data_IF_730558818283
#
_entry.id   IF_730558818283
#
_cell.length_a   1.000
_cell.length_b   1.000
_cell.length_c   1.000
_cell.angle_alpha   90.00
_cell.angle_beta   90.00
_cell.angle_gamma   90.00
#
_symmetry.space_group_name_H-M   'P 1'
#
loop_
_entity.id
_entity.type
_entity.pdbx_description
1 polymer ?
#
# COMPACT_ATOMS: atom_id res chain seq x y z
N UNK A 1 -74.23 -24.01 -43.65
CA UNK A 1 -73.48 -23.92 -42.31
C UNK A 1 -71.76 -23.98 -42.27
N UNK A 2 -72.05 -22.73 -41.76
CA UNK A 2 -70.30 -21.91 -41.95
C UNK A 2 -70.07 -22.07 -40.60
N UNK A 3 -68.65 -22.47 -40.16
CA UNK A 3 -67.93 -22.82 -38.79
C UNK A 3 -67.12 -21.48 -38.87
N UNK A 4 -67.24 -20.43 -38.00
CA UNK A 4 -66.30 -19.80 -38.01
C UNK A 4 -65.11 -19.92 -36.88
N UNK A 5 -63.66 -20.08 -37.84
CA UNK A 5 -62.63 -20.53 -36.96
C UNK A 5 -62.38 -19.01 -36.28
N UNK A 6 -62.05 -19.21 -34.99
CA UNK A 6 -61.19 -18.14 -34.20
C UNK A 6 -59.54 -17.80 -34.37
N UNK A 7 -59.06 -16.72 -34.73
CA UNK A 7 -57.84 -16.54 -34.70
C UNK A 7 -57.17 -16.64 -33.17
N UNK A 8 -55.95 -17.47 -33.09
CA UNK A 8 -55.35 -17.73 -31.92
C UNK A 8 -54.31 -16.55 -31.71
N UNK A 9 -54.55 -15.75 -30.96
CA UNK A 9 -53.86 -14.22 -30.69
C UNK A 9 -52.54 -15.16 -29.73
N UNK A 10 -51.10 -15.12 -30.64
CA UNK A 10 -49.47 -15.10 -29.61
C UNK A 10 -50.06 -14.40 -28.86
N UNK A 11 -49.76 -13.98 -27.71
CA UNK A 11 -48.99 -13.02 -26.55
C UNK A 11 -48.11 -13.57 -26.68
N UNK A 12 -46.85 -12.58 -27.22
CA UNK A 12 -45.82 -12.35 -27.30
C UNK A 12 -45.51 -11.79 -25.78
N UNK A 13 -44.93 -12.45 -24.67
CA UNK A 13 -44.72 -11.94 -23.56
C UNK A 13 -42.69 -11.34 -23.45
N UNK A 14 -42.65 -11.17 -23.93
CA UNK A 14 -41.52 -10.08 -24.03
C UNK A 14 -41.15 -10.17 -22.52
N UNK A 15 -40.16 -10.53 -21.94
CA UNK A 15 -39.10 -10.67 -20.71
C UNK A 15 -37.77 -9.47 -20.95
N UNK A 16 -38.27 -8.24 -20.64
CA UNK A 16 -37.19 -7.48 -20.63
C UNK A 16 -36.75 -7.93 -19.15
N UNK A 17 -35.61 -8.80 -19.37
CA UNK A 17 -34.36 -8.65 -18.37
C UNK A 17 -33.60 -7.18 -18.15
N UNK A 18 -34.06 -6.60 -17.27
CA UNK A 18 -33.69 -5.08 -16.18
C UNK A 18 -32.20 -5.31 -16.23
N UNK A 19 -31.03 -5.84 -17.00
CA UNK A 19 -29.47 -5.37 -16.30
C UNK A 19 -29.55 -4.23 -15.97
N UNK A 20 -29.74 -4.51 -14.30
CA UNK A 20 -29.33 -3.29 -13.30
C UNK A 20 -27.69 -3.14 -13.64
N UNK A 21 -27.50 -2.18 -13.82
CA UNK A 21 -25.91 -1.55 -13.83
C UNK A 21 -25.96 -2.45 -12.64
N UNK A 22 -24.65 -3.18 -12.24
CA UNK A 22 -24.06 -3.10 -10.51
C UNK A 22 -23.11 -1.67 -10.58
N UNK A 23 -23.31 -1.47 -9.69
CA UNK A 23 -22.70 0.07 -9.55
C UNK A 23 -21.29 -0.20 -8.31
N UNK A 24 -20.28 -0.92 -9.04
CA UNK A 24 -19.29 -1.51 -8.25
C UNK A 24 -18.77 -0.30 -7.39
N UNK A 25 -18.83 -0.06 -6.24
CA UNK A 25 -18.29 0.89 -5.29
C UNK A 25 -16.97 0.62 -5.39
N UNK A 26 -16.29 2.05 -6.22
CA UNK A 26 -14.93 1.99 -6.59
C UNK A 26 -14.58 2.17 -4.95
N UNK A 27 -13.38 0.95 -4.84
CA UNK A 27 -12.30 1.38 -3.43
C UNK A 27 -11.90 1.64 -3.44
N UNK A 28 -11.93 2.79 -2.03
CA UNK A 28 -11.45 3.44 -1.58
C UNK A 28 -9.48 3.16 -1.90
N UNK A 29 -8.50 3.97 -2.39
CA UNK A 29 -7.26 3.26 -2.86
C UNK A 29 -6.46 3.00 -1.42
N UNK A 30 -6.60 3.77 -0.72
CA UNK A 30 -6.29 3.35 1.17
C UNK A 30 -6.51 1.77 1.50
N UNK A 31 -7.93 1.05 1.28
CA UNK A 31 -8.39 0.39 1.41
C UNK A 31 -7.73 -0.25 0.49
N UNK A 32 -7.97 -0.24 -0.69
CA UNK A 32 -7.47 -1.38 -2.14
C UNK A 32 -6.28 -2.12 -1.63
N UNK A 33 -5.26 -0.81 -1.23
CA UNK A 33 -3.66 -1.08 -0.80
C UNK A 33 -3.52 -1.98 0.36
N UNK A 34 -3.95 -1.77 1.01
CA UNK A 34 -4.22 -2.65 2.30
C UNK A 34 -4.52 -3.47 2.20
N UNK A 35 -5.55 -4.12 1.73
CA UNK A 35 -6.02 -5.53 1.35
C UNK A 35 -4.84 -6.10 0.48
N UNK A 36 -4.41 -5.35 -0.61
CA UNK A 36 -3.51 -6.41 -1.49
C UNK A 36 -1.96 -6.85 -0.74
N UNK A 37 -1.47 -5.61 0.29
CA UNK A 37 -0.50 -5.61 1.09
C UNK A 37 -0.77 -5.89 2.32
N UNK A 38 -1.81 -6.15 3.04
CA UNK A 38 -1.32 -6.59 4.42
C UNK A 38 -1.10 -8.22 5.03
N UNK A 39 -1.13 -9.36 4.05
CA UNK A 39 -0.18 -10.14 4.82
C UNK A 39 0.97 -9.96 4.55
N UNK A 40 1.76 -9.48 3.47
CA UNK A 40 2.98 -9.43 3.59
C UNK A 40 3.54 -8.40 4.98
N UNK A 41 3.29 -7.17 5.00
CA UNK A 41 3.21 -6.66 6.83
C UNK A 41 3.54 -7.52 7.60
N UNK A 42 2.06 -8.19 7.70
CA UNK A 42 2.10 -9.23 8.63
C UNK A 42 3.56 -10.15 8.53
N UNK A 43 3.36 -10.55 7.59
CA UNK A 43 4.72 -11.43 7.37
C UNK A 43 6.13 -11.10 8.01
N UNK A 44 5.99 -9.57 7.21
CA UNK A 44 7.12 -8.81 7.76
C UNK A 44 7.78 -8.39 9.24
N UNK A 45 6.06 -8.53 9.91
CA UNK A 45 6.28 -8.43 11.48
C UNK A 45 6.63 -9.44 12.66
N UNK A 46 5.86 -10.28 11.94
CA UNK A 46 6.76 -11.70 13.04
C UNK A 46 8.28 -12.08 12.44
N UNK A 47 8.50 -11.51 11.15
CA UNK A 47 9.94 -11.94 10.98
C UNK A 47 11.03 -10.88 11.71
N UNK A 48 10.68 -9.81 11.57
CA UNK A 48 11.62 -8.65 12.20
C UNK A 48 10.85 -7.79 13.29
N UNK A 49 9.65 -8.37 13.64
CA UNK A 49 9.19 -7.64 14.86
C UNK A 49 8.75 -6.08 14.65
N UNK A 50 8.62 -6.09 13.11
CA UNK A 50 8.18 -4.38 13.22
C UNK A 50 6.54 -4.43 12.93
N UNK A 51 5.96 -3.76 13.87
CA UNK A 51 4.49 -3.60 13.77
C UNK A 51 3.01 -3.19 12.10
N UNK A 52 2.57 -4.34 12.25
CA UNK A 52 2.07 -4.68 10.70
C UNK A 52 1.97 -3.12 10.17
N UNK A 53 0.61 -2.51 11.48
CA UNK A 53 0.17 -1.07 11.17
C UNK A 53 1.06 0.02 10.65
N UNK A 54 2.73 -0.24 11.19
CA UNK A 54 3.62 0.77 10.96
C UNK A 54 3.75 0.30 9.46
N UNK A 55 4.38 -0.86 8.97
CA UNK A 55 4.56 -1.04 7.97
C UNK A 55 4.01 -0.75 6.66
N UNK A 56 2.38 -1.08 7.00
CA UNK A 56 1.18 -0.84 5.84
C UNK A 56 1.36 0.85 5.75
N UNK A 57 1.34 1.70 7.55
CA UNK A 57 1.30 2.88 7.24
C UNK A 57 2.04 3.75 6.52
N UNK A 58 3.65 3.97 6.37
CA UNK A 58 4.62 3.71 5.80
C UNK A 58 4.14 3.39 4.19
N UNK A 59 3.94 2.15 3.51
CA UNK A 59 4.16 1.93 2.87
C UNK A 59 2.93 2.77 2.03
N UNK A 60 1.88 2.92 2.77
CA UNK A 60 0.51 3.95 1.96
C UNK A 60 1.03 5.26 1.78
N UNK A 61 2.04 5.86 2.81
CA UNK A 61 2.27 7.47 2.80
C UNK A 61 3.29 7.26 2.10
N UNK A 62 4.03 6.64 1.52
CA UNK A 62 5.64 6.72 1.19
C UNK A 62 5.50 6.39 -0.40
N UNK A 63 3.93 5.61 -0.95
CA UNK A 63 3.80 5.24 -2.21
C UNK A 63 2.88 5.68 -2.86
N UNK A 64 2.22 6.67 -1.79
CA UNK A 64 0.48 7.63 -2.03
C UNK A 64 -0.35 6.06 -2.59
N UNK A 65 -0.52 5.18 -2.13
CA UNK A 65 -1.21 4.03 -1.94
C UNK A 65 -0.94 2.88 -2.90
N UNK A 66 0.68 3.28 -3.40
CA UNK A 66 1.17 1.77 -4.34
C UNK A 66 1.25 3.25 -5.57
N UNK A 67 0.59 4.29 -5.92
CA UNK A 67 0.30 5.24 -7.32
C UNK A 67 1.37 5.82 -7.59
N UNK A 68 2.71 5.91 -7.15
CA UNK A 68 3.83 7.23 -6.93
C UNK A 68 4.56 6.19 -8.30
N UNK A 69 5.43 7.03 -8.99
CA UNK A 69 6.24 6.67 -9.77
C UNK A 69 7.19 5.51 -8.89
N UNK A 70 7.97 5.85 -8.04
CA UNK A 70 8.88 4.41 -7.60
C UNK A 70 7.91 3.22 -7.22
N UNK A 71 6.83 3.35 -6.47
CA UNK A 71 6.48 1.89 -6.45
C UNK A 71 5.83 1.66 -7.60
N UNK A 72 5.45 1.76 -8.79
CA UNK A 72 4.86 1.62 -10.21
C UNK A 72 5.94 0.74 -10.88
N UNK A 73 7.36 1.75 -11.32
CA UNK A 73 7.93 1.49 -12.07
C UNK A 73 9.46 0.82 -11.11
N UNK A 74 9.65 1.14 -9.63
CA UNK A 74 10.94 0.20 -9.54
C UNK A 74 10.18 -0.65 -7.97
N UNK A 75 9.05 -0.84 -8.04
CA UNK A 75 8.52 -1.57 -6.89
C UNK A 75 8.80 -0.98 -5.58
N UNK A 76 9.22 -0.03 -5.55
CA UNK A 76 9.87 0.92 -4.15
C UNK A 76 8.99 1.41 -3.22
N UNK A 77 7.80 0.99 -2.45
CA UNK A 77 6.92 1.22 -1.88
C UNK A 77 7.37 2.28 -0.67
N UNK A 78 8.59 2.47 0.03
CA UNK A 78 8.91 3.07 0.96
C UNK A 78 10.22 4.27 0.60
N UNK A 79 10.50 4.63 -0.59
CA UNK A 79 11.32 5.61 -1.19
C UNK A 79 13.19 4.72 -0.69
N UNK A 80 13.42 4.09 -0.46
CA UNK A 80 14.55 3.87 0.12
C UNK A 80 15.25 4.19 -1.27
N UNK A 81 16.74 5.18 -0.68
CA UNK A 81 17.58 5.68 -1.64
C UNK A 81 18.49 4.79 -1.54
N UNK A 82 19.53 4.50 -3.09
CA UNK A 82 20.85 3.50 -2.95
C UNK A 82 21.71 4.69 -2.36
N UNK A 83 21.54 3.98 -1.49
CA UNK A 83 23.44 3.83 -0.63
C UNK A 83 24.97 3.47 -1.18
N UNK A 84 25.61 3.99 -0.88
CA UNK A 84 27.44 3.34 -1.27
C UNK A 84 27.20 1.60 -1.33
N UNK A 85 26.55 0.99 -0.33
CA UNK A 85 26.46 -0.25 -0.35
C UNK A 85 25.22 -0.93 -1.23
N UNK A 86 24.31 -0.35 -1.96
CA UNK A 86 23.58 -0.55 -2.69
C UNK A 86 24.04 -1.17 -3.91
N UNK A 87 24.17 -2.29 -4.92
CA UNK A 87 25.18 -2.93 -6.11
C UNK A 87 23.44 -3.16 -6.86
N UNK A 88 21.96 -2.94 -6.76
CA UNK A 88 21.19 -2.96 -7.46
C UNK A 88 21.05 -2.47 -8.34
N UNK A 89 19.64 -2.47 -9.20
CA UNK A 89 19.21 -1.20 -10.32
C UNK A 89 19.07 -0.08 -9.65
N UNK A 90 19.45 1.22 -10.18
CA UNK A 90 18.39 2.57 -9.60
C UNK A 90 17.85 3.09 -10.54
N UNK A 91 16.62 4.08 -10.03
CA UNK A 91 16.36 4.90 -10.84
C UNK A 91 16.07 6.26 -10.23
N UNK A 92 16.39 7.33 -11.20
CA UNK A 92 17.00 8.74 -10.54
C UNK A 92 15.26 8.98 -10.85
N UNK A 93 14.88 9.89 -9.21
CA UNK A 93 14.05 10.87 -9.19
C UNK A 93 14.35 11.76 -8.63
N UNK A 94 13.72 13.40 -8.90
CA UNK A 94 14.16 14.44 -7.88
C UNK A 94 13.26 14.44 -6.22
N UNK A 95 13.72 14.67 -5.58
CA UNK A 95 13.17 14.81 -4.12
C UNK A 95 13.45 15.53 -3.37
N UNK A 96 14.62 15.42 -2.50
CA UNK A 96 15.52 16.18 -1.75
C UNK A 96 16.38 17.33 -2.24
N UNK A 97 17.32 16.28 -3.41
CA UNK A 97 17.98 17.32 -4.52
C UNK A 97 17.84 16.47 -5.73
N UNK A 98 18.04 17.48 -6.70
CA UNK A 98 18.27 16.51 -7.90
C UNK A 98 18.63 15.68 -8.60
N UNK A 99 17.65 14.65 -9.31
CA UNK A 99 18.57 13.15 -9.87
C UNK A 99 19.19 11.97 -8.86
N UNK A 100 18.13 11.64 -7.21
CA UNK A 100 18.28 11.36 -6.66
C UNK A 100 17.96 9.66 -6.80
N UNK A 101 18.97 8.74 -6.22
CA UNK A 101 18.90 7.62 -6.82
C UNK A 101 18.21 6.52 -5.61
N UNK A 102 17.03 5.98 -6.28
CA UNK A 102 16.06 5.62 -5.22
C UNK A 102 16.22 3.75 -6.26
N UNK A 103 15.92 2.55 -4.73
CA UNK A 103 16.63 1.61 -5.27
C UNK A 103 15.40 1.11 -5.99
N UNK A 104 15.62 -0.29 -7.30
CA UNK A 104 14.32 -1.11 -7.76
C UNK A 104 14.75 -2.53 -7.33
N UNK A 105 13.63 -2.47 -7.26
CA UNK A 105 13.13 -3.92 -6.78
C UNK A 105 12.58 -4.78 -8.08
N UNK A 106 13.13 -6.16 -7.91
CA UNK A 106 12.27 -7.26 -8.54
C UNK A 106 10.59 -7.55 -8.39
N UNK A 107 10.23 -7.16 -7.36
CA UNK A 107 8.93 -7.35 -7.11
C UNK A 107 8.38 -6.47 -5.35
N UNK A 108 7.51 -6.24 -5.38
CA UNK A 108 6.71 -5.58 -4.34
C UNK A 108 7.50 -6.12 -2.94
N UNK A 109 7.32 -7.34 -2.81
CA UNK A 109 8.10 -8.44 -1.74
C UNK A 109 9.67 -7.99 -1.29
N UNK A 110 10.14 -8.07 -2.18
CA UNK A 110 11.64 -7.35 -2.10
C UNK A 110 11.59 -6.28 -1.51
N UNK A 111 10.58 -5.16 -1.66
CA UNK A 111 10.42 -3.92 -1.10
C UNK A 111 10.18 -3.54 0.32
N UNK A 112 9.59 -4.61 0.84
CA UNK A 112 9.00 -4.54 1.72
C UNK A 112 9.64 -5.71 2.68
N UNK A 113 10.50 -6.49 2.29
CA UNK A 113 11.80 -7.00 3.02
C UNK A 113 13.13 -6.23 3.52
N UNK A 114 13.59 -5.47 2.06
CA UNK A 114 14.65 -4.59 2.07
C UNK A 114 13.96 -3.17 3.39
N UNK A 115 12.86 -2.66 3.45
CA UNK A 115 12.55 -1.77 4.23
C UNK A 115 12.76 -2.34 5.75
N UNK A 116 12.22 -3.54 6.29
CA UNK A 116 12.42 -4.17 7.45
C UNK A 116 13.80 -4.62 7.50
N UNK A 117 14.79 -5.05 6.84
CA UNK A 117 16.34 -5.21 7.09
C UNK A 117 16.44 -3.90 7.00
N UNK A 118 16.56 -2.62 6.56
CA UNK A 118 16.13 -0.76 6.69
C UNK A 118 16.00 -0.59 8.37
N UNK A 119 15.13 -0.79 8.70
CA UNK A 119 14.56 -0.77 9.90
C UNK A 119 15.59 -1.18 11.08
N UNK A 120 15.24 -2.95 10.92
CA UNK A 120 16.22 -3.68 11.81
C UNK A 120 17.64 -3.75 12.10
N UNK A 121 18.43 -3.46 11.06
CA UNK A 121 19.43 -3.32 10.92
C UNK A 121 20.28 -1.71 10.98
N UNK A 122 19.65 -0.75 10.69
CA UNK A 122 19.79 0.20 11.24
C UNK A 122 19.59 0.93 12.37
N UNK A 123 20.98 1.20 12.94
CA UNK A 123 21.32 1.70 14.75
C UNK A 123 20.72 3.06 15.26
N UNK A 124 20.05 3.65 14.19
CA UNK A 124 19.37 4.83 14.71
C UNK A 124 17.49 4.22 14.72
N UNK A 125 17.15 3.07 14.89
CA UNK A 125 15.96 2.76 15.26
C UNK A 125 16.43 1.53 15.87
N UNK A 126 17.49 1.03 16.71
CA UNK A 126 17.20 0.28 17.69
C UNK A 126 16.61 0.22 18.79
N UNK A 127 16.23 1.65 19.38
CA UNK A 127 15.20 1.16 20.43
C UNK A 127 13.85 1.31 20.07
N UNK A 128 13.49 1.48 18.97
CA UNK A 128 12.05 1.18 17.99
C UNK A 128 11.97 -0.45 18.72
N UNK A 129 12.83 -1.44 18.13
CA UNK A 129 12.56 -2.95 18.84
C UNK A 129 12.45 -2.93 20.64
N UNK A 130 12.56 -2.06 21.62
CA UNK A 130 11.99 -2.20 22.78
C UNK A 130 10.62 -2.25 22.95
N UNK A 131 9.97 -1.46 21.83
CA UNK A 131 8.71 -0.79 22.32
C UNK A 131 8.05 -2.09 22.06
N UNK A 132 6.80 -1.83 22.52
CA UNK A 132 5.78 -3.20 22.53
C UNK A 132 4.94 -3.45 21.06
N UNK A 133 4.34 -4.22 20.38
CA UNK A 133 4.12 -4.30 18.90
C UNK A 133 2.77 -3.48 18.72
N UNK A 134 2.17 -3.77 19.77
CA UNK A 134 0.62 -2.45 19.59
C UNK A 134 1.10 -0.86 20.18
N UNK A 135 2.12 -0.54 20.40
CA UNK A 135 2.65 0.39 20.30
C UNK A 135 2.88 1.51 19.70
N UNK A 136 2.06 1.07 18.35
CA UNK A 136 1.90 1.91 16.95
C UNK A 136 2.55 3.45 16.71
N UNK A 137 1.38 4.28 18.34
CA UNK A 137 2.52 5.28 18.87
C UNK A 137 4.06 5.93 18.82
N UNK A 138 4.79 5.08 19.66
CA UNK A 138 5.89 4.85 19.94
C UNK A 138 6.66 4.74 18.97
N UNK A 139 6.19 3.91 18.20
CA UNK A 139 7.04 3.15 16.78
C UNK A 139 6.95 4.74 15.73
N UNK A 140 5.97 5.33 15.70
CA UNK A 140 5.64 6.06 14.79
C UNK A 140 6.32 7.58 14.93
N UNK A 141 6.29 8.02 16.69
CA UNK A 141 6.89 9.22 17.38
C UNK A 141 8.77 8.96 17.14
N UNK A 142 8.77 7.35 17.36
CA UNK A 142 10.27 6.76 17.10
C UNK A 142 10.95 7.11 16.21
N UNK A 143 10.00 6.39 15.04
CA UNK A 143 10.56 6.62 13.64
C UNK A 143 11.20 8.27 12.87
N UNK A 144 10.21 8.85 13.67
CA UNK A 144 10.20 10.79 13.43
C UNK A 144 11.41 11.22 14.32
N UNK A 145 11.54 10.84 15.28
CA UNK A 145 13.01 11.21 16.05
C UNK A 145 14.18 10.89 15.80
N UNK A 146 14.31 9.40 14.80
CA UNK A 146 15.11 8.60 14.65
C UNK A 146 15.98 9.06 13.10
N UNK A 147 14.87 10.28 12.37
CA UNK A 147 15.15 10.60 11.44
C UNK A 147 14.99 9.76 10.09
N UNK A 148 13.59 9.44 10.12
CA UNK A 148 13.40 8.27 8.95
C UNK A 148 12.43 9.12 7.88
N UNK A 149 11.75 10.52 8.19
CA UNK A 149 11.65 11.40 7.36
C UNK A 149 11.81 12.48 7.89
N UNK A 150 11.81 13.56 6.91
CA UNK A 150 12.16 14.88 6.87
C UNK A 150 10.59 15.82 7.59
N UNK A 151 9.58 15.25 7.43
CA UNK A 151 8.46 16.23 7.40
C UNK A 151 7.82 16.07 8.82
N UNK A 152 7.76 17.31 9.60
CA UNK A 152 7.64 17.52 11.15
C UNK A 152 6.27 16.95 11.20
N UNK A 153 5.48 16.53 10.48
CA UNK A 153 3.92 15.47 10.71
C UNK A 153 4.31 14.37 10.65
N UNK A 154 5.35 14.15 10.25
CA UNK A 154 5.44 12.33 9.94
C UNK A 154 4.65 11.51 10.92
N UNK A 155 4.84 11.84 11.79
CA UNK A 155 4.33 10.43 13.25
C UNK A 155 2.76 10.73 13.27
N UNK A 156 2.76 12.40 13.55
CA UNK A 156 1.02 12.27 13.08
C UNK A 156 0.16 11.63 11.79
N UNK A 157 0.91 11.66 10.57
CA UNK A 157 0.55 11.39 9.72
C UNK A 157 0.12 9.35 9.52
N UNK A 158 1.38 8.96 9.49
CA UNK A 158 1.21 7.21 10.45
C UNK A 158 -0.08 6.84 10.99
N UNK A 159 0.44 7.56 12.47
CA UNK A 159 -0.57 7.75 13.79
C UNK A 159 -2.81 7.60 12.51
N UNK A 160 -2.56 8.63 11.90
CA UNK A 160 -3.75 8.89 11.33
C UNK A 160 -4.10 7.88 10.37
N UNK A 161 -3.31 7.60 9.54
CA UNK A 161 -3.49 6.04 8.70
C UNK A 161 -3.70 4.90 9.42
N UNK A 162 -2.85 4.58 10.53
CA UNK A 162 -3.38 3.32 11.06
C UNK A 162 -4.93 3.72 12.18
N UNK A 163 -5.23 5.31 12.54
CA UNK A 163 -6.28 5.03 13.04
C UNK A 163 -7.83 5.21 12.38
N UNK A 164 -7.72 5.46 11.02
CA UNK A 164 -8.41 5.40 9.60
C UNK A 164 -9.47 4.67 9.46
#
# INVERSE_FOLDING_TARGET
>A
MTNPSIPLRLLALSLLLSVLPVLRAQTDPYTAYIERYKTLAVQQMYKYGIPASITLSQGLLESGAGKSLLAAKANNHFGIKAGPSWTGPVMLKDDDAVGEKFRVYPNVLASYEDHSLFLSQGRRYASLFTLERDDYKGWAHGLKSAGYATNPRYANLLIGLIER
#
